data_IF_280161836764
#
_entry.id   IF_280161836764
#
_cell.length_a   1.000
_cell.length_b   1.000
_cell.length_c   1.000
_cell.angle_alpha   90.00
_cell.angle_beta   90.00
_cell.angle_gamma   90.00
#
_symmetry.space_group_name_H-M   'P 1'
#
loop_
_entity.id
_entity.type
_entity.pdbx_description
1 polymer ?
#
# COMPACT_ATOMS: atom_id res chain seq x y z
N UNK A 1 -2.75 -3.20 23.54
CA UNK A 1 -3.82 -2.74 22.25
C UNK A 1 -3.98 -3.36 21.39
N UNK A 2 -4.75 -4.24 21.41
CA UNK A 2 -4.71 -5.76 20.47
C UNK A 2 -5.28 -4.71 18.92
N UNK A 3 -4.67 -5.32 18.43
CA UNK A 3 -4.96 -4.80 16.73
C UNK A 3 -5.04 -3.83 16.12
N UNK A 4 -3.92 -2.76 16.85
CA UNK A 4 -3.62 -1.39 16.44
C UNK A 4 -3.19 -1.59 15.47
N UNK A 5 -2.03 -2.52 15.56
CA UNK A 5 -0.49 -2.15 14.62
C UNK A 5 -0.62 -2.90 13.65
N UNK A 6 -1.51 -3.98 13.71
CA UNK A 6 -2.32 -4.66 12.29
C UNK A 6 -3.24 -3.47 11.76
N UNK A 7 -3.69 -2.58 12.07
CA UNK A 7 -4.46 -1.83 11.81
C UNK A 7 -3.77 -0.99 10.94
N UNK A 8 -2.18 -0.25 11.84
CA UNK A 8 -1.39 0.52 11.34
C UNK A 8 -1.26 -0.21 9.61
N UNK A 9 -0.34 -1.73 9.82
CA UNK A 9 -0.15 -1.90 8.79
C UNK A 9 -0.94 -2.22 7.42
N UNK A 10 -1.83 -2.58 7.91
CA UNK A 10 -2.86 -2.67 6.85
C UNK A 10 -3.60 -1.56 5.92
N UNK A 11 -3.30 -0.21 7.22
CA UNK A 11 -4.22 1.04 6.73
C UNK A 11 -3.17 1.44 5.84
N UNK A 12 -1.73 1.23 5.55
CA UNK A 12 -0.82 1.59 4.92
C UNK A 12 -0.87 0.86 3.40
N UNK A 13 -1.65 -0.33 3.62
CA UNK A 13 -1.60 -0.94 2.12
C UNK A 13 -2.47 -0.56 1.20
N UNK A 14 -4.05 -0.33 2.53
CA UNK A 14 -5.45 0.17 1.84
C UNK A 14 -5.53 1.39 0.60
N UNK A 15 -4.94 2.79 0.50
CA UNK A 15 -4.60 3.77 -0.41
C UNK A 15 -4.68 2.80 -1.79
N UNK A 16 -3.71 2.26 -1.92
CA UNK A 16 -3.46 1.61 -3.26
C UNK A 16 -4.66 0.90 -3.67
N UNK A 17 -5.20 0.28 -2.51
CA UNK A 17 -6.64 -0.41 -3.57
C UNK A 17 -7.25 0.14 -4.32
N UNK A 18 -7.50 1.72 -4.85
CA UNK A 18 -7.98 2.05 -5.73
C UNK A 18 -7.20 1.76 -7.37
N UNK A 19 -6.22 1.03 -7.20
CA UNK A 19 -5.17 0.73 -8.38
C UNK A 19 -6.85 -0.80 -9.26
N UNK A 20 -7.20 -1.01 -8.59
CA UNK A 20 -8.33 -1.80 -8.74
C UNK A 20 -9.33 -1.22 -9.50
N UNK A 21 -9.78 0.23 -9.46
CA UNK A 21 -10.65 1.00 -10.15
C UNK A 21 -9.56 1.53 -11.88
N UNK A 22 -8.48 1.68 -11.36
CA UNK A 22 -7.45 1.61 -12.51
C UNK A 22 -7.51 0.66 -13.42
N UNK A 23 -7.52 -0.45 -12.75
CA UNK A 23 -7.08 -1.46 -13.56
C UNK A 23 -8.37 -2.14 -14.73
N UNK A 24 -10.10 -2.07 -13.67
CA UNK A 24 -11.15 -2.69 -14.39
C UNK A 24 -11.41 -1.20 -15.63
N UNK A 25 -10.66 -0.23 -15.46
CA UNK A 25 -10.89 0.89 -16.53
C UNK A 25 -10.15 0.56 -17.28
N UNK A 26 -8.83 0.63 -17.35
CA UNK A 26 -7.75 -0.25 -17.97
C UNK A 26 -8.14 -1.63 -19.18
N UNK A 27 -8.94 -2.17 -18.87
CA UNK A 27 -9.49 -3.61 -19.16
C UNK A 27 -10.30 -3.04 -20.14
N UNK A 28 -11.67 -1.79 -19.58
CA UNK A 28 -12.89 -1.90 -20.06
C UNK A 28 -12.79 -0.49 -20.91
N UNK A 29 -11.67 -0.03 -21.38
CA UNK A 29 -11.38 1.13 -21.89
C UNK A 29 -11.52 2.60 -21.68
N UNK A 30 -12.26 2.63 -20.64
CA UNK A 30 -12.27 3.92 -19.79
C UNK A 30 -11.50 4.61 -19.46
N UNK A 31 -11.52 5.74 -19.12
CA UNK A 31 -10.43 6.97 -18.60
C UNK A 31 -9.79 6.61 -17.65
N UNK A 32 -8.90 6.35 -16.88
CA UNK A 32 -8.13 6.22 -15.51
C UNK A 32 -7.82 7.36 -15.09
N UNK A 33 -7.66 8.19 -15.80
CA UNK A 33 -7.48 9.88 -14.82
C UNK A 33 -8.62 10.06 -13.60
N UNK A 34 -7.86 10.78 -12.60
CA UNK A 34 -8.54 10.76 -11.29
C UNK A 34 -9.02 9.82 -10.15
N UNK A 35 -8.54 8.52 -11.15
CA UNK A 35 -9.14 7.22 -10.43
C UNK A 35 -8.18 6.77 -9.05
N UNK A 36 -6.86 7.07 -9.22
CA UNK A 36 -5.73 6.71 -8.36
C UNK A 36 -5.48 8.03 -7.08
N UNK A 37 -5.20 7.84 -6.48
CA UNK A 37 -4.28 9.15 -5.11
C UNK A 37 -6.28 10.13 -5.05
N UNK A 38 -6.80 9.79 -5.39
CA UNK A 38 -8.10 10.10 -5.12
C UNK A 38 -9.30 9.57 -3.27
N UNK A 39 -10.02 8.60 -4.35
CA UNK A 39 -11.04 8.52 -2.59
C UNK A 39 -10.52 7.76 -1.74
N UNK A 40 -9.87 7.14 -2.47
CA UNK A 40 -9.27 6.18 -1.38
C UNK A 40 -7.73 6.81 -0.37
N UNK A 41 -7.29 8.07 -1.23
CA UNK A 41 -6.05 8.98 -0.49
C UNK A 41 -6.72 10.21 0.33
N UNK A 42 -8.54 10.15 0.60
CA UNK A 42 -9.11 11.18 1.19
C UNK A 42 -8.87 10.94 2.40
N UNK A 43 -8.64 12.29 3.47
CA UNK A 43 -9.36 12.40 4.59
C UNK A 43 -10.81 12.00 5.14
N UNK A 44 -11.58 12.42 4.66
CA UNK A 44 -12.98 11.98 4.48
C UNK A 44 -13.28 10.36 4.60
N UNK A 45 -12.45 9.94 3.62
CA UNK A 45 -12.61 8.20 3.55
C UNK A 45 -11.51 7.30 4.71
N UNK A 46 -10.56 8.37 5.46
CA UNK A 46 -10.08 8.10 6.52
C UNK A 46 -10.54 7.86 7.56
N UNK A 47 -11.31 9.34 7.59
CA UNK A 47 -12.59 9.41 8.97
C UNK A 47 -13.92 8.37 8.98
N UNK A 48 -14.20 8.25 7.57
CA UNK A 48 -15.31 7.28 7.48
C UNK A 48 -15.06 5.80 7.96
N UNK A 49 -13.54 5.13 7.30
CA UNK A 49 -12.86 4.08 7.74
C UNK A 49 -12.84 4.30 9.56
N UNK A 50 -12.31 4.95 9.98
CA UNK A 50 -12.28 4.79 11.50
C UNK A 50 -13.49 5.25 12.01
N UNK A 51 -14.74 5.93 12.07
CA UNK A 51 -15.62 5.84 12.09
C UNK A 51 -16.74 4.56 12.57
N UNK A 52 -16.63 3.99 10.75
CA UNK A 52 -16.77 2.67 10.48
C UNK A 52 -17.17 1.45 11.62
N UNK A 53 -15.53 1.23 12.04
CA UNK A 53 -14.80 0.30 12.97
C UNK A 53 -15.21 0.63 14.31
N UNK A 54 -15.25 2.37 14.86
CA UNK A 54 -15.87 2.46 15.93
C UNK A 54 -17.40 1.91 16.52
N UNK A 55 -17.92 2.30 15.15
CA UNK A 55 -19.62 2.10 14.95
C UNK A 55 -19.46 0.30 15.35
N UNK A 56 -18.50 -0.10 14.40
CA UNK A 56 -18.96 -1.81 14.77
C UNK A 56 -18.76 -2.58 15.88
N UNK A 57 -17.39 -1.62 16.64
CA UNK A 57 -16.68 -1.96 17.94
C UNK A 57 -17.70 -1.86 18.94
N UNK A 58 -18.14 -0.50 19.08
CA UNK A 58 -19.53 -0.61 20.18
C UNK A 58 -20.83 -1.66 19.92
N UNK A 59 -21.32 -1.54 18.89
CA UNK A 59 -22.45 -2.80 18.47
C UNK A 59 -22.13 -3.82 18.62
N UNK A 60 -20.73 -4.35 18.76
CA UNK A 60 -20.33 -5.90 18.63
C UNK A 60 -20.05 -6.13 19.82
N UNK A 61 -19.71 -4.95 20.86
CA UNK A 61 -19.05 -4.87 22.36
C UNK A 61 -17.56 -5.49 22.41
N UNK A 62 -17.23 -5.45 20.76
CA UNK A 62 -15.48 -5.51 21.04
C UNK A 62 -14.72 -4.88 20.52
N UNK A 63 -13.89 -4.32 21.62
CA UNK A 63 -13.12 -3.04 21.81
C UNK A 63 -11.51 -3.24 20.62
N UNK A 64 -11.44 -3.96 20.23
CA UNK A 64 -10.10 -4.67 19.56
C UNK A 64 -10.70 -4.13 17.77
N UNK A 65 -11.33 -3.97 17.31
CA UNK A 65 -11.99 -3.67 16.40
C UNK A 65 -12.20 -1.69 16.10
N UNK A 66 -12.67 -1.49 17.25
CA UNK A 66 -11.95 0.18 17.33
C UNK A 66 -10.65 0.50 17.17
N UNK A 67 -10.05 -0.69 17.79
CA UNK A 67 -8.62 -0.25 18.27
C UNK A 67 -7.74 -0.75 16.20
N UNK A 68 -8.51 -1.39 15.48
CA UNK A 68 -8.10 -1.47 14.37
C UNK A 68 -8.32 -0.84 12.85
N UNK A 69 -9.46 -0.33 13.50
CA UNK A 69 -10.05 0.79 12.80
C UNK A 69 -9.53 2.18 13.18
N UNK A 70 -8.86 2.55 14.06
CA UNK A 70 -7.97 3.76 14.62
C UNK A 70 -6.74 3.20 13.70
N UNK A 71 -6.34 1.71 13.95
CA UNK A 71 -4.78 1.86 13.32
C UNK A 71 -4.99 1.86 11.84
N UNK A 72 -6.05 1.26 11.01
CA UNK A 72 -6.35 1.63 9.68
C UNK A 72 -6.33 3.37 9.34
N UNK A 73 -7.11 3.86 9.72
CA UNK A 73 -6.94 5.24 9.56
C UNK A 73 -5.88 5.97 10.04
N UNK A 74 -4.58 5.81 11.27
CA UNK A 74 -3.61 5.60 11.30
C UNK A 74 -2.40 5.50 10.12
N UNK A 75 -2.52 4.84 9.46
CA UNK A 75 -1.78 3.68 8.30
C UNK A 75 -2.10 4.45 7.10
N UNK A 76 -3.10 4.77 6.91
CA UNK A 76 -4.12 5.51 5.80
C UNK A 76 -3.06 6.89 5.66
N UNK A 77 -3.06 7.57 6.86
CA UNK A 77 -2.59 8.55 6.74
C UNK A 77 -1.31 9.13 6.46
N UNK A 78 0.06 7.71 7.10
CA UNK A 78 1.41 7.67 7.02
C UNK A 78 0.99 6.92 5.01
N UNK A 79 0.45 6.53 4.56
CA UNK A 79 0.45 5.92 3.42
C UNK A 79 1.00 7.15 2.36
N UNK A 80 -0.75 8.16 3.02
CA UNK A 80 -0.87 9.50 2.17
C UNK A 80 0.39 10.40 2.42
N UNK A 81 0.98 10.35 3.25
CA UNK A 81 1.93 11.74 3.80
C UNK A 81 2.91 11.09 2.77
N UNK A 82 3.72 9.96 2.82
CA UNK A 82 4.53 9.27 2.12
C UNK A 82 4.51 9.34 0.49
N UNK A 83 3.48 9.40 0.06
CA UNK A 83 2.88 9.76 -1.72
C UNK A 83 3.75 11.04 -1.35
N UNK A 84 3.05 12.22 -1.06
CA UNK A 84 3.34 13.44 -0.95
C UNK A 84 4.70 13.88 -0.80
N UNK A 85 5.45 12.54 0.06
CA UNK A 85 6.93 13.05 -0.01
C UNK A 85 8.06 12.32 -0.78
N UNK A 86 7.52 11.14 -1.45
CA UNK A 86 8.09 10.72 -2.40
C UNK A 86 7.80 10.88 -3.74
N UNK A 87 6.35 10.95 -3.71
CA UNK A 87 6.06 10.93 -5.32
C UNK A 87 5.83 12.59 -5.94
N UNK A 88 6.45 12.95 -7.50
CA UNK A 88 5.67 14.00 -7.41
C UNK A 88 4.14 14.36 -8.23
N UNK A 89 4.06 13.09 -8.25
CA UNK A 89 2.36 13.37 -8.35
C UNK A 89 0.98 13.88 -7.22
N UNK A 90 0.48 14.82 -7.23
CA UNK A 90 -0.46 15.38 -6.45
C UNK A 90 -1.33 13.97 -5.50
N UNK A 91 -1.64 14.32 -4.47
CA UNK A 91 -2.93 13.72 -4.10
C UNK A 91 -3.92 14.81 -3.53
N UNK A 92 -5.43 13.98 -3.80
CA UNK A 92 -6.74 15.10 -3.53
C UNK A 92 -7.27 14.67 -2.66
N UNK A 93 -6.16 14.86 -1.61
CA UNK A 93 -6.60 14.72 0.06
C UNK A 93 -8.38 14.78 0.40
N UNK A 94 -8.91 15.89 0.13
CA UNK A 94 -10.35 16.22 0.52
C UNK A 94 -11.44 16.10 -0.61
N UNK A 95 -11.12 15.06 -1.60
CA UNK A 95 -12.03 14.40 -2.16
C UNK A 95 -13.25 14.48 -1.34
N UNK A 96 -14.33 14.57 -2.23
CA UNK A 96 -14.62 15.30 -3.90
C UNK A 96 -14.73 16.56 -4.18
N UNK A 97 -14.17 17.00 -3.25
CA UNK A 97 -13.42 18.51 -3.75
C UNK A 97 -11.88 18.75 -4.39
N UNK A 98 -12.27 19.34 -5.65
CA UNK A 98 -11.31 19.09 -6.11
C UNK A 98 -9.73 19.46 -6.14
N UNK A 99 -9.72 19.54 -4.61
CA UNK A 99 -8.40 20.15 -4.73
C UNK A 99 -7.21 19.25 -4.46
N UNK A 100 -6.38 19.12 -5.16
CA UNK A 100 -5.15 18.70 -5.36
C UNK A 100 -3.84 19.23 -4.59
N UNK A 101 -3.02 18.63 -3.27
CA UNK A 101 -1.70 19.03 -2.93
C UNK A 101 -0.66 18.07 -3.24
N UNK A 102 0.31 18.96 -3.66
CA UNK A 102 1.49 18.29 -4.62
C UNK A 102 2.73 19.19 -4.00
N UNK A 103 3.62 18.37 -3.06
CA UNK A 103 4.72 19.61 -2.23
C UNK A 103 6.29 19.17 -3.40
N UNK A 104 5.36 18.90 -4.64
CA UNK A 104 6.72 18.86 -5.46
C UNK A 104 6.60 19.85 -6.77
N UNK A 105 4.95 20.88 -6.40
CA UNK A 105 4.62 21.24 -7.83
C UNK A 105 5.88 22.19 -7.99
N UNK A 106 5.84 22.16 -9.93
CA UNK A 106 6.49 22.92 -10.13
C UNK A 106 7.94 22.19 -10.40
N UNK A 107 8.34 21.13 -9.49
CA UNK A 107 9.24 20.65 -10.09
C UNK A 107 9.30 19.55 -11.10
N UNK A 108 10.09 19.50 -12.17
CA UNK A 108 9.75 18.01 -13.13
C UNK A 108 11.06 17.45 -12.72
N UNK A 109 11.32 16.41 -12.35
CA UNK A 109 11.88 15.22 -12.47
C UNK A 109 12.57 14.93 -14.02
N UNK A 110 13.90 14.67 -13.76
CA UNK A 110 14.52 14.26 -15.28
C UNK A 110 13.61 12.97 -15.89
N UNK A 111 13.75 12.58 -16.48
CA UNK A 111 13.08 11.32 -17.83
C UNK A 111 13.69 10.36 -16.85
N UNK A 112 15.04 10.14 -16.58
CA UNK A 112 15.76 9.04 -16.31
C UNK A 112 15.30 8.56 -15.08
N UNK A 113 15.09 9.63 -13.82
CA UNK A 113 14.51 9.56 -12.45
C UNK A 113 13.39 9.17 -12.57
N UNK A 114 12.28 9.73 -13.24
CA UNK A 114 11.14 9.44 -13.13
C UNK A 114 10.63 7.78 -13.56
N UNK A 115 11.59 7.62 -14.62
CA UNK A 115 11.76 5.82 -15.29
C UNK A 115 12.18 5.07 -14.40
N UNK A 116 13.16 5.37 -13.29
CA UNK A 116 13.46 4.55 -12.46
C UNK A 116 12.65 4.47 -11.07
N UNK A 117 11.74 5.38 -10.95
CA UNK A 117 10.85 5.37 -10.11
C UNK A 117 9.76 4.57 -9.99
N UNK A 118 9.58 4.10 -10.72
CA UNK A 118 8.04 3.71 -11.24
C UNK A 118 8.52 1.64 -10.96
N UNK A 119 9.23 1.00 -11.23
CA UNK A 119 9.67 -0.14 -10.63
C UNK A 119 10.48 -0.43 -8.88
N UNK A 120 10.29 0.76 -8.04
CA UNK A 120 10.44 1.25 -7.13
C UNK A 120 9.11 0.46 -6.00
N UNK A 121 8.24 0.24 -6.35
CA UNK A 121 7.32 0.04 -5.29
C UNK A 121 7.83 -1.63 -5.51
N UNK A 122 7.97 -2.10 -6.41
CA UNK A 122 8.62 -4.04 -6.27
C UNK A 122 9.79 -3.98 -4.83
N UNK A 123 10.53 -3.28 -4.79
CA UNK A 123 11.63 -2.72 -3.68
C UNK A 123 10.84 -2.51 -2.46
N UNK A 124 9.75 -1.73 -2.69
CA UNK A 124 9.06 -1.83 -1.14
C UNK A 124 8.35 -3.16 -0.59
N UNK A 125 8.14 -3.56 -1.60
CA UNK A 125 7.23 -5.31 -1.54
C UNK A 125 8.56 -6.65 -1.17
N UNK A 126 9.65 -5.52 -1.92
CA UNK A 126 10.85 -6.70 -1.07
C UNK A 126 11.26 -6.71 0.26
N UNK A 127 11.51 -5.45 0.71
CA UNK A 127 11.77 -4.87 1.65
C UNK A 127 10.58 -5.44 2.72
N UNK A 128 9.56 -4.97 2.38
CA UNK A 128 8.36 -5.33 3.19
C UNK A 128 8.27 -6.39 4.08
N UNK A 129 8.38 -7.83 2.83
CA UNK A 129 8.77 -9.05 2.81
C UNK A 129 10.03 -9.62 4.01
N UNK A 130 11.22 -8.88 3.58
CA UNK A 130 12.04 -9.07 4.41
C UNK A 130 12.13 -8.79 6.12
N UNK A 131 11.55 -7.61 6.21
CA UNK A 131 10.94 -7.06 7.20
C UNK A 131 9.88 -8.08 8.24
N UNK A 132 9.37 -8.13 7.62
CA UNK A 132 8.49 -9.09 8.03
C UNK A 132 8.98 -10.86 8.69
N UNK A 133 10.01 -11.25 7.66
CA UNK A 133 10.47 -12.43 8.14
C UNK A 133 11.25 -12.23 8.93
N UNK A 134 12.25 -11.03 8.99
CA UNK A 134 13.30 -10.78 10.33
C UNK A 134 12.67 -10.65 11.86
N UNK A 135 11.07 -9.76 11.89
CA UNK A 135 10.18 -9.57 12.46
C UNK A 135 10.46 -11.14 13.57
N UNK A 136 9.77 -11.66 12.57
CA UNK A 136 9.30 -12.96 12.83
C UNK A 136 9.93 -13.86 13.98
N UNK A 137 11.33 -14.07 12.79
CA UNK A 137 12.35 -14.60 13.66
C UNK A 137 12.71 -14.25 14.86
N UNK A 138 12.93 -12.69 15.34
CA UNK A 138 13.19 -11.44 15.74
C UNK A 138 12.45 -12.00 17.47
N UNK A 139 11.29 -12.53 17.12
CA UNK A 139 9.82 -12.41 17.96
C UNK A 139 9.87 -14.19 18.52
N UNK A 140 10.52 -14.81 17.75
CA UNK A 140 9.81 -16.24 17.83
C UNK A 140 8.78 -16.23 17.72
N UNK A 141 7.68 -15.63 16.59
CA UNK A 141 6.74 -16.01 16.33
C UNK A 141 6.17 -16.50 15.01
N UNK A 142 5.11 -16.68 14.34
CA UNK A 142 4.97 -16.88 13.05
C UNK A 142 6.18 -17.65 11.87
N UNK A 143 6.71 -18.81 12.64
CA UNK A 143 8.18 -18.86 11.99
C UNK A 143 8.30 -20.06 10.78
N UNK A 144 6.81 -20.97 10.69
CA UNK A 144 6.49 -21.54 9.81
C UNK A 144 6.47 -20.68 8.40
N UNK A 145 6.13 -19.66 8.49
CA UNK A 145 5.88 -18.87 7.22
C UNK A 145 7.20 -17.78 6.61
N UNK A 146 8.14 -18.25 7.74
CA UNK A 146 9.79 -17.18 7.40
C UNK A 146 10.01 -17.52 6.09
N UNK A 147 9.74 -18.91 6.03
CA UNK A 147 10.19 -19.53 4.23
C UNK A 147 9.80 -18.57 3.13
N UNK A 148 8.34 -19.15 3.36
CA UNK A 148 7.27 -18.30 2.05
C UNK A 148 7.78 -16.78 2.11
N UNK A 149 8.29 -15.98 3.11
CA UNK A 149 8.54 -14.73 2.64
C UNK A 149 9.81 -14.21 2.57
N UNK A 150 10.89 -15.33 2.48
CA UNK A 150 12.13 -15.14 1.79
C UNK A 150 12.08 -15.21 0.54
N UNK A 151 10.91 -16.27 -0.34
CA UNK A 151 10.63 -16.53 -1.53
C UNK A 151 10.29 -15.47 -2.01
N UNK A 152 9.07 -15.00 -1.23
CA UNK A 152 8.43 -13.79 -1.71
C UNK A 152 9.49 -12.35 -1.80
N UNK A 153 10.45 -12.21 -1.02
CA UNK A 153 11.69 -11.15 -0.92
C UNK A 153 11.95 -11.40 -2.39
N UNK A 154 12.51 -12.58 -2.59
CA UNK A 154 13.36 -13.24 -3.62
C UNK A 154 12.73 -12.83 -5.07
N UNK A 155 11.43 -12.80 -4.95
CA UNK A 155 10.61 -13.00 -5.94
C UNK A 155 10.05 -11.25 -6.58
N UNK A 156 10.08 -11.19 -5.34
CA UNK A 156 10.00 -8.69 -5.49
C UNK A 156 10.76 -8.53 -5.82
N UNK A 157 12.09 -9.01 -5.77
CA UNK A 157 13.55 -8.30 -6.25
C UNK A 157 13.68 -9.02 -7.32
N UNK A 158 13.62 -10.09 -8.01
CA UNK A 158 13.82 -10.41 -9.48
C UNK A 158 12.69 -9.55 -10.25
N UNK A 159 11.34 -9.11 -9.62
CA UNK A 159 10.66 -8.41 -10.50
C UNK A 159 11.04 -7.18 -10.78
N UNK A 160 11.66 -6.22 -9.22
CA UNK A 160 12.04 -5.23 -9.37
C UNK A 160 13.28 -4.84 -10.33
N UNK A 161 14.11 -6.07 -10.31
CA UNK A 161 15.01 -5.94 -11.60
C UNK A 161 14.59 -5.84 -13.14
N UNK A 162 13.66 -7.45 -13.24
CA UNK A 162 13.02 -6.72 -14.78
C UNK A 162 12.34 -5.36 -15.06
N UNK A 163 11.77 -5.37 -14.46
CA UNK A 163 10.78 -4.26 -14.39
C UNK A 163 11.82 -2.85 -14.50
N UNK A 164 12.81 -2.90 -13.75
CA UNK A 164 13.66 -1.51 -13.94
C UNK A 164 14.63 -1.93 -15.42
N UNK A 165 15.31 -3.09 -16.01
CA UNK A 165 14.98 -3.26 -17.84
C UNK A 165 13.82 -2.85 -18.08
N UNK A 166 12.86 -3.12 -18.05
CA UNK A 166 11.51 -3.55 -18.91
C UNK A 166 10.91 -1.81 -18.90
N UNK A 167 11.49 -0.79 -18.71
CA UNK A 167 10.97 0.39 -18.05
C UNK A 167 11.38 1.03 -19.32
N UNK A 168 13.15 0.57 -19.29
CA UNK A 168 13.46 1.40 -20.43
C UNK A 168 13.78 0.97 -22.03
N UNK A 169 12.99 -0.29 -21.71
CA UNK A 169 13.09 -0.69 -22.91
C UNK A 169 11.56 -1.20 -23.80
N UNK A 170 10.82 -1.24 -23.15
CA UNK A 170 9.10 -1.48 -23.43
C UNK A 170 8.54 -0.31 -24.02
N UNK A 171 8.03 0.10 -25.24
CA UNK A 171 7.43 1.72 -25.61
C UNK A 171 5.81 1.63 -25.72
N UNK A 172 4.96 0.42 -25.16
CA UNK A 172 3.90 0.64 -24.55
C UNK A 172 3.59 -0.60 -23.75
N UNK A 173 2.63 -0.89 -23.22
CA UNK A 173 2.30 -1.91 -22.47
C UNK A 173 3.06 -2.34 -21.06
N UNK A 174 4.07 -1.26 -20.68
CA UNK A 174 4.57 -1.33 -19.36
C UNK A 174 3.49 -1.03 -18.22
N UNK A 175 2.99 -0.25 -18.46
CA UNK A 175 1.76 0.21 -17.00
C UNK A 175 0.90 -0.74 -16.72
N UNK A 176 0.35 -1.44 -17.98
CA UNK A 176 -0.82 -2.55 -17.56
C UNK A 176 -0.36 -3.72 -17.40
N UNK A 177 1.18 -4.13 -17.63
CA UNK A 177 2.11 -5.63 -17.22
C UNK A 177 2.27 -5.57 -15.27
N UNK A 178 2.96 -4.28 -14.94
CA UNK A 178 3.24 -3.77 -14.14
C UNK A 178 2.33 -3.14 -13.31
N UNK A 179 1.03 -2.53 -13.58
CA UNK A 179 -0.05 -2.69 -12.58
C UNK A 179 -0.87 -3.88 -12.12
N UNK A 180 -0.72 -5.22 -12.88
CA UNK A 180 -0.90 -6.24 -12.60
C UNK A 180 -0.37 -7.19 -11.87
N UNK A 181 0.79 -6.95 -11.66
CA UNK A 181 1.74 -7.50 -10.61
C UNK A 181 1.85 -6.66 -9.55
N UNK A 182 1.68 -5.80 -9.60
CA UNK A 182 1.58 -4.58 -8.96
C UNK A 182 0.20 -4.96 -7.47
N UNK A 183 -1.04 -4.93 -7.91
CA UNK A 183 -1.94 -5.99 -7.09
C UNK A 183 -2.10 -6.94 -7.23
N UNK A 184 -0.99 -7.83 -7.73
CA UNK A 184 -1.10 -9.07 -6.83
C UNK A 184 -0.26 -9.44 -5.98
N UNK A 185 0.83 -8.29 -5.99
CA UNK A 185 1.79 -7.88 -4.96
C UNK A 185 1.19 -7.35 -3.53
N UNK A 186 -0.13 -6.43 -3.97
CA UNK A 186 -0.56 -5.91 -2.73
C UNK A 186 -1.54 -6.80 -1.91
N UNK A 187 -1.92 -7.68 -3.25
CA UNK A 187 -3.04 -8.97 -2.46
C UNK A 187 -2.34 -9.80 -1.69
N UNK A 188 -0.68 -10.33 -2.26
CA UNK A 188 -0.56 -11.02 -1.28
C UNK A 188 0.19 -10.55 -0.11
N UNK A 189 0.43 -8.90 -0.21
CA UNK A 189 0.94 -8.79 1.13
C UNK A 189 0.35 -8.11 2.50
N UNK A 190 -1.09 -8.01 1.31
CA UNK A 190 -2.34 -7.91 2.53
C UNK A 190 -2.49 -9.10 3.21
N UNK A 191 -2.60 -10.62 2.35
CA UNK A 191 -2.97 -11.66 2.93
C UNK A 191 -1.82 -12.19 3.96
N UNK A 192 -0.72 -11.87 3.64
CA UNK A 192 0.54 -12.52 4.88
C UNK A 192 0.54 -11.47 5.81
N UNK A 193 -0.12 -9.95 5.78
CA UNK A 193 -0.06 -9.04 6.88
C UNK A 193 -1.14 -9.81 7.89
N UNK A 194 -2.34 -10.38 7.47
CA UNK A 194 -3.62 -10.81 8.14
C UNK A 194 -3.01 -11.73 8.85
N UNK A 195 -2.08 -12.80 8.24
CA UNK A 195 -1.72 -14.46 8.59
C UNK A 195 -0.20 -14.29 9.55
N UNK A 196 0.26 -13.01 9.42
CA UNK A 196 1.40 -12.51 10.12
C UNK A 196 0.58 -11.72 11.59
N UNK A 197 -0.47 -11.72 11.96
CA UNK A 197 -1.04 -10.63 12.96
C UNK A 197 -0.40 -11.01 14.04
N UNK A 198 0.35 -12.22 15.10
CA UNK A 198 0.73 -12.61 16.32
C UNK A 198 2.32 -11.60 15.88
N UNK A 199 3.59 -11.79 15.05
CA UNK A 199 4.44 -11.23 14.91
C UNK A 199 3.77 -9.78 14.74
N UNK A 200 3.55 -9.22 13.73
CA UNK A 200 2.81 -7.86 14.04
C UNK A 200 2.85 -6.96 14.93
N UNK A 201 1.60 -7.20 16.01
CA UNK A 201 1.10 -7.04 17.44
C UNK A 201 2.05 -7.55 18.38
N UNK A 202 3.34 -8.33 18.47
CA UNK A 202 3.75 -8.35 19.53
C UNK A 202 5.23 -7.34 19.08
N UNK A 203 5.17 -5.99 18.53
CA UNK A 203 6.22 -4.99 18.25
C UNK A 203 5.93 -4.01 19.39
N UNK A 204 4.47 -4.34 19.48
CA UNK A 204 3.83 -3.41 20.81
C UNK A 204 3.74 -3.62 22.10
N UNK A 205 4.68 -5.05 22.75
CA UNK A 205 4.86 -5.49 23.97
C UNK A 205 6.37 -5.48 24.02
#
# INVERSE_FOLDING_TARGET
SEWLVLGIVLGSLLPDADNLAVAVATITSSPTAGLHRTFTHSFFTVTAVIMVFQLIAVLTKRPRLGNLGLGLGIGMIMHILLDLLIWFDGVQILWPLPMWINFWEGVTPPEWFSQLMMPVEMLFFALYFAGLAALARRQGTDLGRVRGLKGWTAVQTILFLIFLVLVYTMKSGFMTIYGAVYLLSLGVATVLTIQMRQTIEAVAE
#
